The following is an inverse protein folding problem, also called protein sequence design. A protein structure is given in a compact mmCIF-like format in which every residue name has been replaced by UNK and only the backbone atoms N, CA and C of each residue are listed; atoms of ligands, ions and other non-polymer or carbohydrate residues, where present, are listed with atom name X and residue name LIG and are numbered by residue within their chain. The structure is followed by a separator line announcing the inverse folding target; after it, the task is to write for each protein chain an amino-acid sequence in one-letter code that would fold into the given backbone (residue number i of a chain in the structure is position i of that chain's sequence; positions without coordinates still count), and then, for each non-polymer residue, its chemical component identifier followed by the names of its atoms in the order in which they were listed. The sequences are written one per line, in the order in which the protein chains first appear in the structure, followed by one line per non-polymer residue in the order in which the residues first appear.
data_IF_350036590342
#
_entry.id   IF_350036590342
#
_cell.length_a   1.000
_cell.length_b   1.000
_cell.length_c   1.000
_cell.angle_alpha   90.00
_cell.angle_beta   90.00
_cell.angle_gamma   90.00
#
_symmetry.space_group_name_H-M   'P 1'
#
loop_
_entity.id
_entity.type
_entity.pdbx_description
1 polymer ?
#
# COMPACT_ATOMS: atom_id res chain seq x y z
N UNK A 1 -10.24 5.26 6.93
CA UNK A 1 -9.86 5.08 5.42
C UNK A 1 -10.25 4.67 4.72
N UNK A 2 -10.72 4.63 3.54
CA UNK A 2 -10.35 3.58 2.41
C UNK A 2 -9.26 3.61 1.45
N UNK A 3 -8.38 2.56 1.54
CA UNK A 3 -7.30 3.23 0.43
C UNK A 3 -7.69 2.02 -1.07
N UNK A 4 -7.74 2.77 -2.28
CA UNK A 4 -8.03 1.37 -3.38
C UNK A 4 -7.17 1.60 -4.29
N UNK A 5 -6.36 0.59 -4.75
CA UNK A 5 -5.33 0.91 -5.35
C UNK A 5 -5.91 -0.32 -6.92
N UNK A 6 -5.50 0.18 -7.96
CA UNK A 6 -5.78 -0.63 -9.43
C UNK A 6 -4.43 -0.83 -10.31
N UNK A 7 -3.81 -1.75 -10.85
CA UNK A 7 -3.07 -1.71 -11.62
C UNK A 7 -3.39 -2.46 -12.32
N UNK A 8 -2.45 -2.27 -13.22
CA UNK A 8 -2.47 -3.23 -14.41
C UNK A 8 -1.53 -4.55 -13.86
N UNK A 9 -1.22 -5.64 -14.86
CA UNK A 9 -0.38 -6.31 -14.98
C UNK A 9 0.78 -5.97 -15.36
N UNK A 10 1.20 -5.30 -16.29
CA UNK A 10 2.46 -4.60 -16.59
C UNK A 10 2.96 -3.87 -15.31
N UNK A 11 2.01 -3.00 -14.69
CA UNK A 11 2.60 -2.47 -13.99
C UNK A 11 3.30 -3.21 -12.31
N UNK A 12 2.46 -4.13 -12.35
CA UNK A 12 2.59 -4.97 -11.67
C UNK A 12 3.81 -5.55 -11.34
N UNK A 13 4.15 -5.89 -12.50
CA UNK A 13 5.29 -6.40 -12.70
C UNK A 13 6.83 -5.36 -12.54
N UNK A 14 6.43 -4.46 -13.27
CA UNK A 14 7.37 -3.15 -13.13
C UNK A 14 7.40 -2.43 -11.97
N UNK A 15 6.30 -3.22 -10.75
CA UNK A 15 6.86 -3.13 -9.06
C UNK A 15 7.66 -4.29 -8.39
N UNK A 16 7.76 -5.38 -9.39
CA UNK A 16 8.58 -6.38 -9.00
C UNK A 16 7.83 -7.71 -8.22
N UNK A 17 5.94 -7.17 -8.32
CA UNK A 17 5.20 -7.88 -7.19
C UNK A 17 4.45 -9.09 -8.43
N UNK A 18 4.59 -10.22 -7.63
CA UNK A 18 3.83 -11.54 -8.44
C UNK A 18 2.26 -11.74 -8.47
N UNK A 19 1.88 -10.57 -7.51
CA UNK A 19 0.30 -10.39 -7.20
C UNK A 19 -0.32 -9.04 -6.65
N UNK A 20 -1.56 -8.97 -6.68
CA UNK A 20 -2.10 -7.91 -6.01
C UNK A 20 -1.97 -8.05 -4.68
N UNK A 21 -1.67 -9.05 -4.36
CA UNK A 21 -2.29 -9.98 -2.44
C UNK A 21 -0.67 -9.06 -1.95
N UNK A 22 0.30 -9.46 -2.65
CA UNK A 22 1.92 -9.24 -2.32
C UNK A 22 1.93 -6.93 -2.78
N UNK A 23 1.90 -7.25 -3.38
CA UNK A 23 1.60 -5.48 -3.34
C UNK A 23 0.64 -4.34 -2.20
N UNK A 24 -0.33 -5.32 -1.93
CA UNK A 24 -1.39 -4.83 -0.76
C UNK A 24 -0.51 -5.07 0.28
N UNK A 25 -0.16 -6.08 0.54
CA UNK A 25 0.98 -6.50 1.97
C UNK A 25 2.44 -5.67 2.07
N UNK A 26 2.96 -5.33 1.17
CA UNK A 26 4.19 -4.48 1.07
C UNK A 26 3.59 -2.40 0.81
N UNK A 27 2.73 -2.24 0.68
CA UNK A 27 2.03 -0.75 0.36
C UNK A 27 1.60 -1.02 1.98
N UNK A 28 0.86 -1.72 2.80
CA UNK A 28 0.60 -1.67 4.55
C UNK A 28 1.64 -1.66 5.00
N UNK A 29 3.24 -2.31 4.98
CA UNK A 29 4.31 -1.83 5.22
C UNK A 29 4.78 -0.84 5.06
N UNK A 30 4.51 -0.20 3.99
CA UNK A 30 5.14 0.59 3.99
C UNK A 30 4.16 2.32 5.01
N UNK A 31 3.14 1.78 4.76
CA UNK A 31 1.94 2.79 5.15
C UNK A 31 2.15 2.74 6.96
N UNK A 32 2.11 1.80 7.06
CA UNK A 32 2.20 1.52 8.84
C UNK A 32 3.83 1.99 9.79
N UNK A 33 5.00 1.29 8.70
CA UNK A 33 6.20 1.87 8.97
C UNK A 33 6.82 2.64 8.28
N UNK A 34 6.95 2.75 6.89
CA UNK A 34 7.62 3.38 6.15
C UNK A 34 7.35 5.15 5.91
N UNK A 35 6.27 5.34 6.06
CA UNK A 35 5.84 6.87 6.02
C UNK A 35 6.21 7.10 7.36
N UNK A 36 7.09 8.13 7.70
CA UNK A 36 7.43 8.85 8.71
C UNK A 36 7.07 9.93 8.41
N UNK A 37 6.26 11.00 9.17
CA UNK A 37 5.92 12.15 9.54
C UNK A 37 6.88 13.37 9.64
N UNK A 38 6.73 14.46 9.04
CA UNK A 38 7.66 15.17 9.20
C UNK A 38 8.23 15.55 11.13
N UNK A 39 8.03 14.88 11.77
CA UNK A 39 8.01 14.48 13.49
C UNK A 39 8.37 13.49 14.38
N UNK A 40 8.61 12.36 13.02
CA UNK A 40 9.71 11.50 13.30
C UNK A 40 8.07 10.17 13.68
N UNK A 41 7.29 10.54 13.16
CA UNK A 41 5.95 9.69 13.92
C UNK A 41 5.57 8.61 12.84
N UNK A 42 5.46 7.30 13.28
CA UNK A 42 5.55 6.24 12.25
C UNK A 42 3.93 6.38 11.12
N UNK A 43 3.66 6.26 10.32
CA UNK A 43 2.33 6.19 9.33
C UNK A 43 1.13 5.35 10.29
N UNK A 44 1.15 4.41 11.08
CA UNK A 44 0.59 3.75 12.12
C UNK A 44 0.15 5.15 13.01
N UNK A 45 0.13 5.85 13.41
CA UNK A 45 0.30 6.88 14.46
C UNK A 45 -0.55 7.91 14.66
N UNK A 46 -0.96 7.98 13.14
CA UNK A 46 -1.45 8.90 12.24
C UNK A 46 -2.44 8.43 11.24
N UNK A 47 -2.14 7.15 10.71
CA UNK A 47 -3.38 6.35 10.38
C UNK A 47 -4.31 5.33 11.26
N UNK A 48 -4.54 6.18 12.08
CA UNK A 48 -5.54 5.13 13.14
C UNK A 48 -5.83 3.77 12.72
N UNK A 49 -7.08 4.00 11.21
CA UNK A 49 -7.58 2.70 10.92
C UNK A 49 -7.84 3.21 9.66
N UNK A 50 -7.09 2.18 8.56
CA UNK A 50 -7.47 2.61 7.20
C UNK A 50 -7.92 0.94 7.21
N UNK A 51 -8.50 0.93 5.66
CA UNK A 51 -8.86 -0.44 4.81
C UNK A 51 -8.41 -0.12 3.30
N UNK A 52 -7.19 -1.56 2.93
CA UNK A 52 -6.42 -1.22 1.99
C UNK A 52 -7.08 -2.48 0.78
N UNK A 53 -7.28 -2.58 -0.31
CA UNK A 53 -7.93 -3.27 -1.00
C UNK A 53 -6.98 -3.08 -2.53
N UNK A 54 -6.50 -3.56 -2.91
CA UNK A 54 -5.34 -3.54 -4.17
C UNK A 54 -5.75 -4.75 -5.72
N UNK A 55 -6.44 -4.56 -6.95
CA UNK A 55 -6.88 -5.19 -7.42
C UNK A 55 -6.38 -4.67 -9.23
N UNK A 56 -6.66 -5.86 -9.88
CA UNK A 56 -6.39 -5.76 -11.44
C UNK A 56 -7.37 -4.91 -12.05
N UNK A 57 -6.57 -3.84 -12.95
CA UNK A 57 -7.34 -3.07 -13.91
C UNK A 57 -8.08 -3.95 -14.87
N UNK A 58 -9.14 -3.81 -14.89
CA UNK A 58 -9.99 -4.77 -16.18
C UNK A 58 -9.86 -4.00 -17.15
#
# INVERSE_FOLDING_TARGET
MKVRIEVTADELEDMGCDSVEELAARLREQLDSGVVGDAGEAGSDWLVSYELTAKLAG
#
